data_IF_056367873690
#
_entry.id   IF_056367873690
#
_cell.length_a   1.000
_cell.length_b   1.000
_cell.length_c   1.000
_cell.angle_alpha   90.00
_cell.angle_beta   90.00
_cell.angle_gamma   90.00
#
_symmetry.space_group_name_H-M   'P 1'
#
loop_
_entity.id
_entity.type
_entity.pdbx_description
1 polymer ?
#
# COMPACT_ATOMS: atom_id res chain seq x y z
N UNK A 1 -1.94 10.32 9.46
CA UNK A 1 -2.19 8.64 10.33
C UNK A 1 -1.32 8.03 9.42
N UNK A 2 -1.30 6.56 10.40
CA UNK A 2 -0.58 5.74 9.90
C UNK A 2 -1.70 4.07 10.12
N UNK A 3 -1.31 3.34 9.02
CA UNK A 3 -2.08 1.65 9.43
C UNK A 3 -0.68 0.73 8.58
N UNK A 4 -0.93 -0.20 9.29
CA UNK A 4 -0.20 -1.26 9.69
C UNK A 4 -1.07 -2.24 8.32
N UNK A 5 -0.37 -2.93 7.46
CA UNK A 5 -1.01 -3.74 7.08
C UNK A 5 -0.55 -5.22 6.97
N UNK A 6 -1.21 -6.10 7.49
CA UNK A 6 -0.83 -7.45 7.44
C UNK A 6 -1.52 -8.65 6.93
N UNK A 7 -0.97 -10.17 6.73
CA UNK A 7 -1.59 -10.96 5.89
C UNK A 7 -1.67 -11.78 7.31
N UNK A 8 -3.04 -12.65 7.39
CA UNK A 8 -3.10 -13.50 8.32
C UNK A 8 -2.65 -12.89 9.59
N UNK A 9 -3.10 -11.72 10.16
CA UNK A 9 -2.95 -10.91 11.25
C UNK A 9 -1.14 -11.17 12.38
N UNK A 10 -0.52 -11.34 11.06
CA UNK A 10 1.12 -12.71 11.56
C UNK A 10 2.11 -11.82 10.93
N UNK A 11 1.78 -11.61 9.48
CA UNK A 11 3.11 -11.34 8.40
C UNK A 11 2.89 -10.03 8.29
N UNK A 12 3.69 -9.28 8.44
CA UNK A 12 3.68 -7.79 8.38
C UNK A 12 3.95 -7.86 6.65
N UNK A 13 3.45 -6.65 5.62
CA UNK A 13 3.19 -6.63 4.42
C UNK A 13 3.75 -5.01 4.28
N UNK A 14 3.40 -4.21 4.79
CA UNK A 14 4.12 -3.08 4.87
C UNK A 14 3.04 -1.76 5.85
N UNK A 15 3.31 -0.73 5.11
CA UNK A 15 2.43 0.38 6.18
C UNK A 15 1.90 1.42 4.77
N UNK A 16 0.58 1.61 5.27
CA UNK A 16 0.06 2.85 5.14
C UNK A 16 0.36 4.21 5.80
N UNK A 17 0.24 5.35 4.95
CA UNK A 17 0.33 6.72 5.62
C UNK A 17 -0.33 7.58 5.05
N UNK A 18 -1.36 8.31 5.48
CA UNK A 18 -2.09 9.61 4.85
C UNK A 18 -1.06 10.89 5.30
N UNK A 19 -0.73 11.89 4.04
CA UNK A 19 -0.41 13.33 4.07
C UNK A 19 -1.83 14.09 3.90
N UNK A 20 -2.36 14.80 5.18
CA UNK A 20 -3.29 15.77 5.50
C UNK A 20 -3.21 16.73 4.71
N UNK A 21 -1.81 17.08 4.64
CA UNK A 21 -2.01 18.57 3.09
C UNK A 21 -1.98 18.19 2.01
N UNK A 22 -2.01 16.82 1.26
CA UNK A 22 -1.82 16.79 0.07
C UNK A 22 -3.38 15.77 -0.39
N UNK A 23 -3.76 15.16 0.55
CA UNK A 23 -4.89 14.38 0.71
C UNK A 23 -4.28 12.48 -0.18
N UNK A 24 -3.36 12.58 -0.16
CA UNK A 24 -2.31 11.20 -0.98
C UNK A 24 -2.42 10.10 0.31
N UNK A 25 -2.57 9.29 0.07
CA UNK A 25 -2.45 7.93 0.77
C UNK A 25 -1.25 7.60 0.22
N UNK A 26 -0.07 7.27 0.73
CA UNK A 26 1.23 6.56 0.28
C UNK A 26 1.26 5.15 1.37
N UNK A 27 1.68 3.83 0.66
CA UNK A 27 2.33 2.77 1.01
C UNK A 27 3.94 2.47 0.61
N UNK A 28 4.21 1.55 1.43
CA UNK A 28 5.39 1.54 1.46
C UNK A 28 5.69 -0.25 1.96
N UNK A 29 6.36 -1.38 1.51
CA UNK A 29 6.38 -2.38 1.73
C UNK A 29 7.24 -2.85 2.90
N UNK A 30 7.20 -3.36 3.83
CA UNK A 30 8.15 -3.79 4.55
C UNK A 30 9.44 -4.56 4.18
N UNK A 31 10.27 -4.48 4.36
CA UNK A 31 11.81 -5.38 3.99
C UNK A 31 11.41 -6.59 4.45
N UNK A 32 11.16 -7.48 5.18
CA UNK A 32 11.09 -8.47 5.14
C UNK A 32 9.73 -8.97 4.38
N UNK A 33 8.82 -8.74 3.86
CA UNK A 33 8.03 -8.93 3.26
C UNK A 33 8.87 -9.19 1.61
N UNK A 34 9.59 -8.43 1.28
CA UNK A 34 9.86 -7.75 -0.42
C UNK A 34 10.91 -9.31 -0.27
N UNK A 35 11.35 -9.40 0.57
CA UNK A 35 12.38 -10.94 0.50
C UNK A 35 11.60 -12.09 0.26
N UNK A 36 10.33 -12.23 0.73
CA UNK A 36 9.60 -13.01 -0.28
C UNK A 36 8.99 -13.29 -1.24
N UNK A 37 9.69 -12.58 -2.00
CA UNK A 37 8.93 -11.98 -4.11
C UNK A 37 7.61 -12.45 -3.54
N UNK A 38 7.06 -11.99 -3.26
CA UNK A 38 4.98 -12.12 -3.09
C UNK A 38 4.76 -10.77 -3.29
N UNK A 39 4.31 -10.45 -4.53
CA UNK A 39 3.51 -9.53 -5.17
C UNK A 39 2.31 -9.42 -4.41
N UNK A 40 1.83 -8.31 -4.08
CA UNK A 40 0.05 -8.00 -3.72
C UNK A 40 -0.68 -7.78 -4.96
N UNK A 41 -0.48 -6.72 -5.96
CA UNK A 41 -0.66 -6.13 -7.28
C UNK A 41 0.23 -6.32 -8.39
N UNK A 42 0.44 -6.95 -8.90
CA UNK A 42 2.06 -7.50 -9.91
C UNK A 42 1.68 -5.42 -10.89
N UNK A 43 0.63 -5.14 -11.60
CA UNK A 43 0.46 -4.06 -11.66
C UNK A 43 0.57 -3.00 -11.56
N UNK A 44 0.22 -2.51 -10.32
CA UNK A 44 -0.04 -1.45 -9.78
C UNK A 44 0.72 -1.11 -8.67
N UNK A 45 1.13 -1.99 -7.66
CA UNK A 45 2.28 -2.33 -6.48
C UNK A 45 3.27 -3.32 -6.75
N UNK A 46 4.06 -3.18 -8.02
CA UNK A 46 5.07 -4.64 -8.78
C UNK A 46 5.84 -4.30 -7.28
N UNK A 47 7.18 -5.40 -7.16
CA UNK A 47 8.03 -5.28 -6.10
C UNK A 47 9.38 -4.75 -6.56
N UNK A 48 9.46 -4.38 -7.88
CA UNK A 48 10.54 -3.81 -8.63
C UNK A 48 10.52 -2.49 -8.10
N UNK A 49 9.69 -1.90 -7.78
CA UNK A 49 9.44 -0.45 -7.44
C UNK A 49 9.85 -0.43 -5.90
N UNK A 50 9.18 -1.67 -4.91
CA UNK A 50 8.71 -1.69 -3.59
C UNK A 50 9.57 -1.21 -2.47
N UNK A 51 11.10 -0.94 -3.09
CA UNK A 51 11.64 -0.13 -2.20
C UNK A 51 11.67 1.39 -1.50
N UNK A 52 10.43 1.82 -3.05
CA UNK A 52 10.58 3.35 -2.45
C UNK A 52 8.86 3.49 -2.26
N UNK A 53 8.75 4.20 -1.64
CA UNK A 53 7.48 4.70 -1.32
C UNK A 53 6.15 4.90 -2.04
N UNK A 54 5.56 4.31 -2.70
CA UNK A 54 4.58 4.43 -3.76
C UNK A 54 3.21 5.21 -3.11
N UNK A 55 2.43 5.71 -4.16
CA UNK A 55 1.45 6.36 -4.19
C UNK A 55 0.38 6.54 -5.18
N UNK A 56 -0.87 6.80 -5.21
CA UNK A 56 -1.96 6.65 -6.49
C UNK A 56 -2.37 8.10 -6.65
N UNK A 57 -2.25 8.60 -7.92
CA UNK A 57 -2.66 9.87 -7.83
C UNK A 57 -4.14 10.24 -8.79
N UNK A 58 -4.22 8.86 -9.18
CA UNK A 58 -5.67 8.69 -8.88
C UNK A 58 -6.56 9.18 -8.35
N UNK A 59 -7.60 10.76 -8.40
CA UNK A 59 -9.05 11.08 -7.46
C UNK A 59 -9.99 9.84 -7.34
N UNK A 60 -9.98 9.43 -8.35
CA UNK A 60 -11.06 8.40 -8.17
C UNK A 60 -11.28 7.24 -6.95
N UNK A 61 -10.04 7.41 -6.72
CA UNK A 61 -9.80 6.85 -5.28
C UNK A 61 -9.42 7.13 -4.29
N UNK A 62 -9.74 8.60 -4.17
CA UNK A 62 -8.83 9.50 -2.96
C UNK A 62 -7.40 9.66 -2.77
N UNK A 63 -6.43 9.19 -4.02
CA UNK A 63 -5.36 8.68 -3.91
C UNK A 63 -4.71 7.82 -2.54
N UNK A 64 -5.73 6.92 -2.38
CA UNK A 64 -5.21 5.48 -2.29
C UNK A 64 -5.34 3.78 -3.43
N UNK A 65 -4.27 3.08 -3.13
CA UNK A 65 -4.16 2.42 -4.00
C UNK A 65 -5.60 1.51 -4.29
N UNK A 66 -6.06 1.19 -5.46
CA UNK A 66 -7.54 0.17 -5.89
C UNK A 66 -7.63 -0.83 -4.98
N UNK A 67 -6.15 -1.95 -4.68
CA UNK A 67 -6.48 -2.76 -4.01
C UNK A 67 -6.62 -2.62 -2.60
N UNK A 68 -6.34 -1.58 -1.81
CA UNK A 68 -7.10 -0.89 -0.86
C UNK A 68 -8.33 -1.09 -0.51
N UNK A 69 -8.51 0.14 -1.71
CA UNK A 69 -9.86 0.59 -1.67
C UNK A 69 -10.89 -0.59 -1.68
N UNK A 70 -10.67 -1.64 -2.13
CA UNK A 70 -11.80 -2.89 -2.47
C UNK A 70 -12.22 -3.19 -1.12
N UNK A 71 -11.12 -2.55 -0.19
CA UNK A 71 -11.72 -3.26 1.12
C UNK A 71 -12.62 -2.40 2.27
N UNK A 72 -12.92 -1.20 1.16
CA UNK A 72 -13.79 -0.31 1.81
C UNK A 72 -15.71 -0.72 1.54
N UNK A 73 -16.36 -0.13 2.70
CA UNK A 73 -17.70 -0.40 2.26
C UNK A 73 -18.27 0.22 0.99
N UNK A 74 -18.93 -0.23 0.04
CA UNK A 74 -19.87 0.77 -0.92
C UNK A 74 -20.56 1.66 -0.74
#
# INVERSE_FOLDING_TARGET
MTLEVFYKDTIRIGRLADDPSSGYIYFQYDKEWLERGLELSPFHLPLAVASTVQTHHDPAFNGLHGLFWDSLPD
#
